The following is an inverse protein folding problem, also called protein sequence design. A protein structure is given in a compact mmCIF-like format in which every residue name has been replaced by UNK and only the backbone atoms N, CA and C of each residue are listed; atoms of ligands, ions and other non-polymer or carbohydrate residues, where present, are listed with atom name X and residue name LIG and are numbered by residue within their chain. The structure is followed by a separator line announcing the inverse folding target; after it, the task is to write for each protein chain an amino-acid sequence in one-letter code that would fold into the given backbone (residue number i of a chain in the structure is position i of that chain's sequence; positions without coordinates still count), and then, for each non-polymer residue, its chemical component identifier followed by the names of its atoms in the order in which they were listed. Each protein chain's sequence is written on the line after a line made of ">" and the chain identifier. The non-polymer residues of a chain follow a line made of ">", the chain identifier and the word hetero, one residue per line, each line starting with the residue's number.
data_IF_236131384965
#
_entry.id   IF_236131384965
#
_cell.length_a   1.000
_cell.length_b   1.000
_cell.length_c   1.000
_cell.angle_alpha   90.00
_cell.angle_beta   90.00
_cell.angle_gamma   90.00
#
_symmetry.space_group_name_H-M   'P 1'
#
loop_
_entity.id
_entity.type
_entity.pdbx_description
1 polymer ?
#
# COMPACT_ATOMS: atom_id res chain seq x y z
N UNK A 1 -5.32 -7.73 -23.47
CA UNK A 1 -6.93 -7.11 -23.43
C UNK A 1 -7.23 -8.93 -22.81
N UNK A 2 -7.38 -9.68 -21.68
CA UNK A 2 -8.11 -10.15 -20.98
C UNK A 2 -9.01 -10.16 -20.49
N UNK A 3 -10.24 -10.31 -20.25
CA UNK A 3 -11.16 -9.25 -19.46
C UNK A 3 -11.13 -10.54 -17.98
N UNK A 4 -10.88 -10.24 -17.12
CA UNK A 4 -11.12 -10.11 -15.83
C UNK A 4 -12.48 -10.81 -15.54
N UNK A 5 -12.40 -12.09 -15.69
CA UNK A 5 -13.69 -12.84 -15.54
C UNK A 5 -14.70 -12.89 -13.77
N UNK A 6 -14.93 -11.24 -13.80
CA UNK A 6 -16.42 -11.40 -12.78
C UNK A 6 -17.70 -12.33 -12.70
N UNK A 7 -17.15 -13.05 -13.81
CA UNK A 7 -18.72 -13.88 -14.02
C UNK A 7 -18.69 -15.34 -13.91
N UNK A 8 -19.19 -15.97 -13.23
CA UNK A 8 -18.92 -17.90 -12.66
C UNK A 8 -18.83 -18.12 -14.45
N UNK A 9 -17.83 -18.70 -14.74
CA UNK A 9 -17.65 -19.28 -16.13
C UNK A 9 -18.16 -20.57 -15.90
N UNK A 10 -19.60 -20.49 -16.19
CA UNK A 10 -20.43 -21.63 -16.66
C UNK A 10 -19.61 -22.31 -18.17
N UNK A 11 -18.59 -22.92 -17.48
CA UNK A 11 -17.88 -23.43 -19.27
C UNK A 11 -18.43 -24.87 -19.39
N UNK A 12 -19.27 -24.63 -20.91
CA UNK A 12 -19.19 -25.39 -21.45
C UNK A 12 -18.17 -25.78 -21.69
N UNK A 13 -18.04 -26.65 -22.48
CA UNK A 13 -16.92 -27.32 -23.46
C UNK A 13 -15.81 -26.19 -24.21
N UNK A 14 -16.77 -25.33 -24.60
CA UNK A 14 -16.05 -23.68 -25.34
C UNK A 14 -15.55 -23.24 -24.79
N UNK A 15 -15.43 -22.87 -23.44
CA UNK A 15 -14.93 -21.81 -22.68
C UNK A 15 -13.28 -22.23 -22.20
N UNK A 16 -13.30 -23.55 -22.17
CA UNK A 16 -11.84 -23.96 -21.66
C UNK A 16 -11.26 -23.94 -22.93
N UNK A 17 -11.60 -23.78 -24.06
CA UNK A 17 -10.34 -23.49 -25.14
C UNK A 17 -10.03 -22.31 -25.73
N UNK A 18 -11.15 -21.55 -24.93
CA UNK A 18 -10.42 -20.02 -25.03
C UNK A 18 -9.37 -19.73 -24.14
N UNK A 19 -8.96 -19.59 -22.73
CA UNK A 19 -8.74 -19.96 -22.04
C UNK A 19 -6.91 -20.65 -22.64
N UNK A 20 -7.18 -21.40 -24.09
CA UNK A 20 -5.71 -22.17 -24.04
C UNK A 20 -5.18 -21.38 -25.77
N UNK A 21 -5.80 -20.51 -26.02
CA UNK A 21 -5.56 -19.98 -27.19
C UNK A 21 -4.37 -18.71 -27.09
N UNK A 22 -3.82 -18.77 -25.99
CA UNK A 22 -2.55 -18.08 -26.23
C UNK A 22 -1.29 -18.85 -25.06
N UNK A 23 -0.23 -19.00 -25.79
CA UNK A 23 0.85 -20.05 -25.34
C UNK A 23 1.66 -19.21 -24.73
N UNK A 24 1.05 -18.84 -23.11
CA UNK A 24 1.69 -17.90 -22.40
C UNK A 24 2.50 -19.15 -21.30
N UNK A 25 3.51 -19.20 -20.51
CA UNK A 25 3.77 -19.53 -19.58
C UNK A 25 3.39 -19.55 -18.10
N UNK A 26 2.61 -18.35 -18.37
CA UNK A 26 1.61 -18.08 -16.64
C UNK A 26 0.14 -19.09 -16.64
N UNK A 27 -0.07 -19.61 -17.71
CA UNK A 27 -0.96 -20.69 -17.84
C UNK A 27 -0.85 -22.01 -17.12
N UNK A 28 0.42 -22.57 -17.20
CA UNK A 28 0.96 -23.65 -16.50
C UNK A 28 0.17 -24.40 -15.25
N UNK A 29 0.27 -23.09 -14.51
CA UNK A 29 0.31 -23.72 -12.81
C UNK A 29 -0.98 -22.88 -12.52
N UNK A 30 -2.62 -23.84 -12.39
CA UNK A 30 -3.92 -22.79 -12.28
C UNK A 30 -4.34 -23.30 -10.92
N UNK A 31 -5.09 -23.01 -9.76
CA UNK A 31 -5.69 -23.93 -8.44
C UNK A 31 -7.28 -23.36 -9.41
N UNK A 32 -7.84 -23.84 -9.19
CA UNK A 32 -9.47 -24.16 -9.01
C UNK A 32 -10.38 -24.11 -7.71
N UNK A 33 -11.24 -23.95 -7.68
CA UNK A 33 -12.15 -24.29 -6.98
C UNK A 33 -13.33 -24.52 -8.00
N UNK A 34 -13.70 -26.11 -7.62
CA UNK A 34 -15.02 -26.61 -8.21
C UNK A 34 -16.13 -27.14 -6.99
N UNK A 35 -17.01 -26.21 -7.42
CA UNK A 35 -18.53 -25.75 -6.45
C UNK A 35 -19.40 -26.96 -7.20
N UNK A 36 -19.15 -27.78 -6.15
CA UNK A 36 -20.34 -28.89 -6.58
C UNK A 36 -21.51 -29.81 -5.61
N UNK A 37 -21.89 -30.45 -6.13
CA UNK A 37 -23.25 -31.11 -4.84
C UNK A 37 -22.87 -32.74 -5.36
N UNK A 38 -23.25 -33.10 -4.17
CA UNK A 38 -23.16 -34.53 -4.26
C UNK A 38 -24.23 -35.56 -4.81
N UNK A 39 -25.39 -35.14 -5.12
CA UNK A 39 -26.52 -35.17 -5.57
C UNK A 39 -26.53 -34.75 -7.44
N UNK A 40 -25.64 -34.40 -7.86
CA UNK A 40 -25.90 -33.61 -8.96
C UNK A 40 -24.89 -34.22 -10.31
N UNK A 41 -25.39 -34.84 -11.06
CA UNK A 41 -24.83 -36.27 -12.20
C UNK A 41 -23.98 -35.14 -13.05
N UNK A 42 -24.77 -33.86 -13.53
CA UNK A 42 -23.61 -32.90 -14.18
C UNK A 42 -22.47 -32.82 -13.07
N UNK A 43 -22.42 -32.73 -12.38
CA UNK A 43 -21.19 -32.59 -11.38
C UNK A 43 -19.77 -33.26 -11.97
N UNK A 44 -20.65 -34.58 -11.43
CA UNK A 44 -19.74 -36.04 -11.79
C UNK A 44 -19.46 -35.93 -13.20
N UNK A 45 -20.31 -35.76 -14.31
CA UNK A 45 -19.45 -35.81 -15.77
C UNK A 45 -18.55 -34.64 -15.44
N UNK A 46 -18.98 -33.58 -15.38
CA UNK A 46 -17.92 -31.72 -15.45
C UNK A 46 -16.41 -32.16 -14.97
N UNK A 47 -16.45 -32.91 -14.03
CA UNK A 47 -15.28 -33.23 -13.00
C UNK A 47 -14.36 -34.28 -13.66
N UNK A 48 -15.22 -35.31 -14.53
CA UNK A 48 -14.32 -36.33 -15.21
C UNK A 48 -14.03 -35.82 -16.57
N UNK A 49 -14.91 -34.98 -17.02
CA UNK A 49 -14.20 -34.05 -18.16
C UNK A 49 -12.74 -32.97 -17.95
N UNK A 50 -13.18 -32.19 -17.09
CA UNK A 50 -11.73 -31.46 -16.50
C UNK A 50 -10.53 -32.48 -15.97
N UNK A 51 -10.85 -33.44 -15.52
CA UNK A 51 -9.42 -34.06 -15.15
C UNK A 51 -9.06 -34.98 -16.48
N UNK A 52 -9.63 -34.90 -17.17
CA UNK A 52 -8.91 -35.49 -18.52
C UNK A 52 -8.64 -34.47 -19.35
N UNK A 53 -9.14 -33.58 -19.29
CA UNK A 53 -8.43 -32.32 -20.06
C UNK A 53 -7.21 -31.73 -19.54
N UNK A 54 -6.86 -31.50 -18.18
CA UNK A 54 -5.66 -31.45 -17.29
C UNK A 54 -4.99 -32.62 -18.18
N UNK A 55 -4.99 -33.51 -17.67
CA UNK A 55 -4.01 -34.77 -17.79
C UNK A 55 -3.47 -34.55 -19.99
N UNK A 56 -4.69 -34.61 -21.15
CA UNK A 56 -4.76 -34.67 -22.33
C UNK A 56 -3.75 -33.35 -22.62
N UNK A 57 -3.80 -32.57 -21.77
CA UNK A 57 -3.09 -31.43 -22.50
C UNK A 57 -1.49 -30.98 -21.51
N UNK A 58 -1.40 -31.91 -20.49
CA UNK A 58 -0.09 -32.02 -19.49
C UNK A 58 -0.28 -30.38 -18.95
N UNK A 59 -1.47 -30.21 -18.51
CA UNK A 59 -1.26 -29.04 -17.57
C UNK A 59 -0.87 -29.34 -16.10
N UNK A 60 -0.29 -28.44 -15.09
CA UNK A 60 0.14 -27.92 -13.59
C UNK A 60 -1.33 -27.87 -13.09
N UNK A 61 -2.25 -27.82 -13.67
CA UNK A 61 -3.48 -27.45 -13.04
C UNK A 61 -3.99 -28.16 -12.08
N UNK A 62 -4.70 -27.71 -10.63
CA UNK A 62 -5.10 -28.48 -9.74
C UNK A 62 -6.53 -28.12 -8.95
N UNK A 63 -7.36 -28.24 -8.54
CA UNK A 63 -8.10 -28.16 -8.07
C UNK A 63 -9.41 -29.01 -6.75
N UNK A 64 -9.60 -27.94 -5.69
CA UNK A 64 -10.47 -28.46 -4.76
C UNK A 64 -11.67 -28.62 -4.87
N UNK A 65 -12.45 -29.49 -4.38
CA UNK A 65 -14.09 -29.71 -4.36
C UNK A 65 -14.69 -28.85 -2.99
N UNK A 66 -15.54 -28.71 -3.39
CA UNK A 66 -16.11 -27.14 -2.46
C UNK A 66 -17.95 -27.98 -2.65
N UNK A 67 -18.12 -29.21 -1.86
CA UNK A 67 -20.13 -28.88 -1.56
C UNK A 67 -20.73 -27.39 -1.36
N UNK A 68 -21.48 -26.76 -2.36
CA UNK A 68 -22.07 -25.54 -1.72
C UNK A 68 -23.11 -25.70 -0.83
N UNK A 69 -23.31 -26.96 -0.34
CA UNK A 69 -23.79 -27.22 1.44
C UNK A 69 -23.15 -27.02 2.09
N UNK A 70 -22.39 -26.75 1.58
CA UNK A 70 -21.08 -26.57 2.88
C UNK A 70 -21.61 -25.12 3.55
N UNK A 71 -21.80 -24.11 2.62
CA UNK A 71 -21.62 -22.39 3.21
C UNK A 71 -23.41 -22.06 2.76
N UNK A 72 -23.93 -21.52 3.37
CA UNK A 72 -25.59 -20.72 2.76
C UNK A 72 -24.96 -19.74 2.17
N UNK A 73 -24.16 -18.87 2.22
CA UNK A 73 -23.73 -17.78 1.18
C UNK A 73 -23.16 -18.32 -0.57
N UNK A 74 -22.47 -19.33 -0.58
CA UNK A 74 -22.06 -20.30 -1.22
C UNK A 74 -22.75 -20.91 -2.37
N UNK A 75 -24.20 -21.49 -1.37
CA UNK A 75 -25.58 -22.07 -1.98
C UNK A 75 -26.36 -20.96 -2.37
N UNK A 76 -26.88 -19.78 -1.49
CA UNK A 76 -27.28 -19.11 -2.09
C UNK A 76 -26.76 -18.20 -3.16
N UNK A 77 -25.78 -18.17 -3.75
CA UNK A 77 -24.77 -17.84 -4.94
C UNK A 77 -24.81 -18.34 -6.00
N UNK A 78 -25.03 -20.15 -5.82
CA UNK A 78 -24.64 -20.82 -6.83
C UNK A 78 -25.64 -21.66 -7.31
N UNK A 79 -26.16 -21.79 -6.26
CA UNK A 79 -27.53 -22.93 -6.19
C UNK A 79 -28.04 -23.24 -7.76
N UNK A 80 -27.82 -22.84 -8.97
CA UNK A 80 -28.62 -22.42 -10.07
C UNK A 80 -27.54 -23.12 -10.93
N UNK A 81 -26.25 -23.01 -10.74
CA UNK A 81 -25.39 -22.86 -11.92
C UNK A 81 -24.09 -23.85 -11.40
N UNK A 82 -24.49 -24.90 -10.77
CA UNK A 82 -23.70 -26.01 -10.47
C UNK A 82 -23.47 -26.84 -11.50
N UNK A 83 -22.93 -27.75 -11.98
CA UNK A 83 -21.44 -27.31 -11.46
C UNK A 83 -20.42 -25.92 -12.02
N UNK A 84 -19.99 -25.39 -10.89
CA UNK A 84 -19.29 -23.57 -11.01
C UNK A 84 -17.44 -24.03 -11.19
N UNK A 85 -16.55 -23.79 -11.96
CA UNK A 85 -15.14 -23.80 -11.96
C UNK A 85 -14.90 -22.06 -11.55
N UNK A 86 -14.42 -22.18 -10.24
CA UNK A 86 -13.75 -20.77 -10.21
C UNK A 86 -12.35 -21.15 -10.44
N UNK A 87 -11.73 -20.22 -10.95
CA UNK A 87 -10.23 -19.67 -10.96
C UNK A 87 -9.87 -19.32 -9.90
N UNK A 88 -9.26 -20.00 -8.62
CA UNK A 88 -8.11 -19.28 -8.03
C UNK A 88 -7.08 -18.51 -8.31
N UNK A 89 -7.42 -17.04 -9.20
CA UNK A 89 -5.85 -16.21 -9.32
C UNK A 89 -5.98 -16.29 -8.21
N UNK A 90 -4.52 -16.74 -8.38
CA UNK A 90 -3.40 -16.24 -7.18
C UNK A 90 -3.64 -14.11 -7.15
N UNK A 91 -4.44 -14.01 -6.22
CA UNK A 91 -4.79 -12.89 -5.89
C UNK A 91 -3.71 -12.45 -5.24
N UNK A 92 -2.65 -11.74 -5.74
CA UNK A 92 -1.25 -11.63 -5.55
C UNK A 92 -0.87 -10.58 -4.54
N UNK A 93 0.16 -10.50 -3.19
CA UNK A 93 0.28 -9.21 -2.92
C UNK A 93 0.63 -8.21 -3.80
N UNK A 94 -0.29 -7.43 -3.21
CA UNK A 94 0.07 -5.82 -3.86
C UNK A 94 0.65 -4.79 -3.72
N UNK A 95 1.91 -4.33 -3.75
CA UNK A 95 2.99 -3.25 -3.37
C UNK A 95 2.59 -2.35 -4.35
N UNK A 96 2.76 -0.88 -3.37
CA UNK A 96 3.44 0.64 -4.41
C UNK A 96 4.19 1.22 -3.24
N UNK A 97 5.19 1.89 -3.59
CA UNK A 97 6.40 2.32 -2.84
C UNK A 97 6.53 4.25 -3.27
N UNK A 98 6.65 5.22 -2.41
CA UNK A 98 7.02 6.65 -2.98
C UNK A 98 8.58 6.58 -2.53
N UNK A 99 9.40 7.34 -2.72
CA UNK A 99 10.48 8.30 -2.28
C UNK A 99 10.76 9.47 -2.02
N UNK A 100 9.17 9.87 -2.14
CA UNK A 100 9.08 11.22 -1.18
C UNK A 100 8.54 12.16 -2.51
N UNK A 101 7.87 13.42 -2.38
CA UNK A 101 6.68 14.43 -2.83
C UNK A 101 8.19 15.57 -3.20
N UNK A 102 8.75 16.02 -4.25
CA UNK A 102 9.29 17.23 -4.46
C UNK A 102 10.18 17.03 -5.70
N UNK A 103 11.69 17.23 -5.27
CA UNK A 103 12.68 16.95 -6.06
C UNK A 103 13.81 16.09 -5.81
N UNK A 104 13.94 15.09 -6.72
CA UNK A 104 14.88 14.31 -6.55
C UNK A 104 16.23 13.38 -7.22
N UNK A 105 17.17 13.04 -6.92
CA UNK A 105 18.15 13.10 -8.17
C UNK A 105 17.84 12.05 -8.70
N UNK A 106 18.43 12.01 -10.52
CA UNK A 106 18.15 11.05 -11.27
C UNK A 106 18.31 9.67 -10.83
N UNK A 107 17.33 9.05 -11.26
CA UNK A 107 17.34 7.58 -11.37
C UNK A 107 16.76 7.05 -9.71
N UNK A 108 16.08 7.40 -8.98
CA UNK A 108 15.24 7.80 -7.60
C UNK A 108 14.13 6.35 -8.13
N UNK A 109 13.52 6.27 -9.21
CA UNK A 109 12.67 5.86 -9.59
C UNK A 109 13.04 4.35 -10.04
N UNK A 110 14.00 3.97 -10.38
CA UNK A 110 15.08 2.85 -10.68
C UNK A 110 15.38 2.24 -9.63
N UNK A 111 15.86 3.17 -8.04
CA UNK A 111 15.52 2.57 -7.09
C UNK A 111 14.54 2.55 -6.21
N UNK A 112 13.69 3.00 -6.29
CA UNK A 112 12.14 2.14 -5.88
C UNK A 112 11.61 1.20 -6.94
N UNK A 113 12.05 1.06 -8.00
CA UNK A 113 11.77 -0.29 -8.64
C UNK A 113 12.83 -1.53 -7.73
N UNK A 114 13.53 -1.42 -7.41
CA UNK A 114 14.74 -2.15 -6.69
C UNK A 114 14.29 -2.28 -5.43
N UNK A 115 13.40 -1.69 -4.80
CA UNK A 115 13.16 -1.57 -3.37
C UNK A 115 12.05 -2.55 -3.50
N UNK A 116 10.91 -2.39 -4.71
CA UNK A 116 9.69 -3.38 -4.59
C UNK A 116 10.37 -4.75 -4.91
N UNK A 117 11.21 -5.09 -5.93
CA UNK A 117 11.89 -6.23 -6.23
C UNK A 117 12.46 -7.47 -4.81
N UNK A 118 13.18 -6.13 -3.77
CA UNK A 118 13.64 -6.90 -2.74
C UNK A 118 12.94 -6.77 -1.94
N UNK A 119 11.85 -6.13 -1.61
CA UNK A 119 10.68 -5.92 -0.67
C UNK A 119 9.94 -7.48 -0.88
N UNK A 120 9.72 -7.85 -2.25
CA UNK A 120 8.78 -9.08 -2.30
C UNK A 120 7.07 -8.96 -1.63
N UNK A 121 6.54 -7.48 -1.64
CA UNK A 121 5.52 -7.43 -0.94
C UNK A 121 5.24 -7.09 0.77
N UNK A 122 6.55 -6.88 1.67
CA UNK A 122 6.87 -6.62 2.63
C UNK A 122 6.61 -5.27 2.60
N UNK A 123 5.91 -4.64 3.35
CA UNK A 123 6.11 -2.86 3.60
C UNK A 123 7.13 -2.86 4.44
N UNK A 124 7.69 -3.20 5.73
CA UNK A 124 8.64 -3.25 6.40
C UNK A 124 10.05 -3.38 5.60
N UNK A 125 9.92 -4.45 4.60
CA UNK A 125 11.15 -4.56 3.46
C UNK A 125 11.67 -3.37 2.94
N UNK A 126 10.57 -3.02 2.16
CA UNK A 126 10.45 -2.12 1.36
C UNK A 126 11.28 -0.55 1.89
N UNK A 127 10.53 -0.26 3.05
CA UNK A 127 10.95 1.10 4.07
C UNK A 127 12.31 0.66 4.52
N UNK A 128 12.61 -0.34 4.83
CA UNK A 128 14.35 -0.68 5.66
C UNK A 128 14.64 -0.02 4.11
N UNK A 129 15.01 -0.80 3.32
CA UNK A 129 15.48 -0.63 2.30
C UNK A 129 15.59 1.36 2.14
N UNK A 130 14.69 2.01 2.08
CA UNK A 130 15.02 3.58 2.02
C UNK A 130 15.48 4.52 3.01
N UNK A 131 15.66 3.51 4.40
CA UNK A 131 16.23 4.26 5.57
C UNK A 131 17.98 3.86 5.54
N UNK A 132 18.57 4.37 4.38
CA UNK A 132 19.46 4.71 4.39
C UNK A 132 20.40 6.15 4.65
N UNK A 133 19.70 6.73 5.25
CA UNK A 133 19.97 8.13 5.37
C UNK A 133 19.08 8.57 6.94
N UNK A 134 18.79 9.39 7.75
CA UNK A 134 18.62 9.79 8.56
C UNK A 134 17.19 9.81 8.57
N UNK A 135 16.64 9.32 8.92
CA UNK A 135 14.80 9.29 9.44
C UNK A 135 15.22 9.34 11.06
N UNK A 136 13.94 10.02 11.36
CA UNK A 136 13.43 10.38 12.95
C UNK A 136 12.07 10.40 13.33
N UNK A 137 11.08 9.98 12.10
CA UNK A 137 9.98 9.72 12.03
C UNK A 137 9.20 8.78 11.59
N UNK A 138 8.83 8.04 12.09
CA UNK A 138 8.32 6.95 11.67
C UNK A 138 6.79 6.12 11.97
N UNK A 139 5.77 5.33 11.23
CA UNK A 139 4.56 4.77 11.30
C UNK A 139 4.17 3.50 10.44
N UNK A 140 3.88 2.59 11.45
CA UNK A 140 3.34 1.39 10.67
C UNK A 140 2.35 0.86 10.90
N UNK A 141 1.03 1.01 10.47
CA UNK A 141 -0.22 0.45 10.41
C UNK A 141 -0.71 -0.56 9.43
N UNK A 142 -1.39 -1.57 10.30
CA UNK A 142 -2.24 -2.91 9.29
C UNK A 142 -3.93 -2.80 9.92
N UNK A 143 -4.78 -3.29 8.68
CA UNK A 143 -6.25 -3.14 8.76
C UNK A 143 -6.33 -4.23 10.05
N UNK A 144 -5.68 -5.58 10.28
CA UNK A 144 -6.12 -6.40 10.87
C UNK A 144 -5.66 -5.73 12.93
N UNK A 145 -7.32 -5.56 13.02
CA UNK A 145 -7.37 -4.94 14.37
C UNK A 145 -7.27 -3.29 14.14
N UNK A 146 -6.57 -2.52 12.96
CA UNK A 146 -6.91 -1.11 12.88
C UNK A 146 -5.24 -0.74 13.41
N UNK A 147 -4.62 -1.31 14.06
CA UNK A 147 -3.02 -1.25 14.78
C UNK A 147 -2.19 -0.37 14.04
N UNK A 148 -1.74 0.10 14.63
CA UNK A 148 -1.37 1.25 14.76
C UNK A 148 0.46 1.38 15.67
N UNK A 149 1.70 1.83 15.25
CA UNK A 149 2.72 2.06 15.82
C UNK A 149 3.08 3.15 15.19
N UNK A 150 4.31 3.56 16.11
CA UNK A 150 4.42 5.06 15.53
C UNK A 150 5.92 5.95 16.50
N UNK A 151 6.87 5.86 15.59
CA UNK A 151 8.26 6.58 16.45
C UNK A 151 8.46 7.62 15.75
N UNK A 152 8.62 8.83 16.80
CA UNK A 152 9.24 10.18 16.84
C UNK A 152 10.62 10.42 17.78
N UNK A 153 11.20 11.83 17.11
CA UNK A 153 12.25 12.60 17.16
C UNK A 153 13.30 11.64 17.60
N UNK A 154 13.75 10.36 17.14
CA UNK A 154 14.64 9.03 17.16
C UNK A 154 15.83 9.05 16.72
N UNK A 155 16.86 9.25 17.23
CA UNK A 155 18.42 9.69 16.88
C UNK A 155 19.33 8.66 16.32
N UNK A 156 19.30 7.38 17.09
CA UNK A 156 20.16 6.46 17.53
C UNK A 156 19.23 4.72 16.89
N UNK A 157 18.19 4.64 16.56
CA UNK A 157 17.54 3.88 15.93
C UNK A 157 17.94 3.86 14.29
N UNK A 158 18.61 2.61 13.78
CA UNK A 158 19.25 2.41 12.40
C UNK A 158 17.86 2.45 11.70
N UNK A 159 16.69 1.69 12.18
CA UNK A 159 15.57 1.60 11.10
C UNK A 159 14.11 1.94 11.96
N UNK A 160 13.73 2.92 12.37
CA UNK A 160 12.70 3.71 12.53
C UNK A 160 10.97 2.75 12.57
N UNK A 161 11.39 2.39 11.17
CA UNK A 161 10.26 1.58 10.66
C UNK A 161 9.97 -0.09 11.82
N UNK A 162 11.30 -0.27 11.95
CA UNK A 162 11.42 -1.56 12.49
C UNK A 162 10.81 -1.23 14.10
N UNK A 163 11.07 -0.45 14.47
CA UNK A 163 10.64 -0.13 16.23
C UNK A 163 8.94 0.08 15.72
N UNK A 164 8.32 1.01 14.82
CA UNK A 164 7.32 1.55 14.91
C UNK A 164 5.98 0.01 14.49
N UNK A 165 6.99 -1.14 14.16
CA UNK A 165 6.02 -2.66 13.79
C UNK A 165 6.09 -3.14 14.93
N UNK A 166 7.40 -2.94 15.52
CA UNK A 166 7.43 -3.64 16.86
C UNK A 166 6.23 -3.47 18.21
N UNK A 167 5.83 -2.27 18.06
CA UNK A 167 4.57 -1.44 18.92
C UNK A 167 2.87 -2.04 18.74
N UNK A 168 3.38 -2.61 16.88
CA UNK A 168 1.84 -2.83 15.98
C UNK A 168 2.13 -4.33 16.85
N UNK A 169 3.37 -5.12 16.75
CA UNK A 169 3.25 -6.54 17.47
C UNK A 169 3.16 -6.48 19.16
N UNK A 170 3.61 -5.55 19.70
CA UNK A 170 3.61 -5.61 21.01
C UNK A 170 1.72 -5.58 21.31
N UNK A 171 1.43 -4.76 20.75
CA UNK A 171 -0.27 -4.29 21.18
C UNK A 171 -0.77 -5.75 20.95
N UNK A 172 -0.42 -7.13 20.42
CA UNK A 172 -1.36 -7.69 19.80
C UNK A 172 -0.80 -9.00 21.42
N UNK A 173 0.36 -8.83 21.86
CA UNK A 173 1.11 -9.71 22.80
C UNK A 173 0.28 -9.44 24.02
N UNK A 174 0.45 -8.44 24.49
CA UNK A 174 -0.09 -7.30 25.91
C UNK A 174 -1.81 -6.78 26.23
N UNK A 175 -2.31 -7.42 24.91
CA UNK A 175 -3.24 -8.09 25.02
C UNK A 175 -3.60 -9.50 26.27
N UNK A 176 -2.83 -9.99 26.99
CA UNK A 176 -2.95 -11.22 27.89
C UNK A 176 -2.88 -10.32 28.79
N UNK A 177 -2.39 -9.16 29.14
CA UNK A 177 -1.72 -8.71 30.94
C UNK A 177 -2.65 -7.55 31.22
N UNK A 178 -3.46 -7.44 30.74
CA UNK A 178 -4.87 -5.90 31.06
C UNK A 178 -4.40 -4.64 31.08
N UNK A 179 -3.38 -4.40 30.39
CA UNK A 179 -2.86 -2.81 30.18
C UNK A 179 -3.11 -2.47 28.87
N UNK A 180 -3.45 -1.27 28.34
CA UNK A 180 -3.15 -0.88 26.92
C UNK A 180 -1.73 -0.94 26.61
N UNK A 181 -1.64 -1.30 25.91
CA UNK A 181 0.29 -0.91 25.14
C UNK A 181 -0.03 -0.35 24.23
N UNK A 182 1.41 1.05 23.95
CA UNK A 182 1.46 2.43 23.67
C UNK A 182 1.30 1.95 22.57
N UNK A 183 0.89 3.32 21.33
CA UNK A 183 0.85 2.74 19.66
C UNK A 183 1.97 4.04 19.72
N UNK A 184 2.51 5.06 20.26
CA UNK A 184 3.48 5.80 20.09
C UNK A 184 4.42 6.26 21.24
N UNK A 185 5.98 6.43 20.60
CA UNK A 185 6.93 6.40 21.96
C UNK A 185 7.92 7.42 21.12
N UNK A 186 8.72 8.24 21.88
CA UNK A 186 9.38 9.34 21.09
C UNK A 186 10.53 9.30 22.47
N UNK A 187 11.62 9.93 21.17
CA UNK A 187 12.97 10.49 21.81
C UNK A 187 13.80 9.25 22.59
N UNK A 188 14.37 9.86 23.43
CA UNK A 188 14.88 8.46 24.52
C UNK A 188 13.89 7.43 24.76
N UNK A 189 12.69 7.27 25.44
CA UNK A 189 11.85 6.56 25.53
C UNK A 189 11.53 5.67 24.84
N UNK A 190 11.51 6.13 23.08
CA UNK A 190 11.31 5.35 22.31
C UNK A 190 12.72 4.61 21.50
N UNK A 191 13.99 5.04 21.84
CA UNK A 191 15.63 4.55 21.58
C UNK A 191 15.57 3.15 22.90
N UNK A 192 15.06 3.44 24.66
CA UNK A 192 15.18 2.64 25.25
C UNK A 192 13.96 0.96 25.06
N UNK A 193 12.89 1.42 24.73
CA UNK A 193 12.26 1.03 24.20
C UNK A 193 12.69 -0.36 22.91
N UNK A 194 13.35 0.47 21.92
CA UNK A 194 13.89 -0.37 20.94
C UNK A 194 15.37 -0.95 21.23
N UNK A 195 15.88 -0.48 22.32
CA UNK A 195 17.18 -1.32 22.68
C UNK A 195 16.69 -2.73 23.49
N UNK A 196 15.50 -2.58 24.46
CA UNK A 196 15.01 -3.66 25.53
C UNK A 196 14.16 -4.81 24.21
N UNK A 197 13.83 -4.23 23.10
CA UNK A 197 13.49 -5.76 22.10
C UNK A 197 14.38 -5.82 20.63
N UNK A 198 15.87 -5.91 21.00
CA UNK A 198 16.66 -5.85 20.15
C UNK A 198 16.80 -5.56 19.00
N UNK A 199 16.52 -3.91 19.00
CA UNK A 199 16.33 -3.26 17.75
C UNK A 199 17.62 -2.79 17.75
N UNK A 200 18.29 -3.07 16.22
CA UNK A 200 19.98 -2.46 16.34
C UNK A 200 19.63 -0.65 16.10
N UNK A 201 20.37 -0.31 17.19
CA UNK A 201 21.00 0.95 17.10
C UNK A 201 22.48 1.44 16.72
N UNK A 202 22.55 2.63 16.26
CA UNK A 202 23.93 2.86 15.75
C UNK A 202 24.13 4.44 16.07
N UNK A 203 25.17 4.65 16.29
CA UNK A 203 25.39 6.13 16.67
C UNK A 203 25.08 7.10 15.56
N UNK A 204 24.91 8.37 16.19
CA UNK A 204 24.20 9.16 15.41
C UNK A 204 24.69 9.85 13.78
N UNK A 205 26.42 9.39 14.24
CA UNK A 205 27.09 10.27 13.04
C UNK A 205 26.83 9.13 12.12
N UNK A 206 26.91 7.61 12.18
CA UNK A 206 26.92 7.10 11.39
C UNK A 206 25.56 6.85 10.53
N UNK A 207 24.33 7.72 11.18
CA UNK A 207 23.24 8.16 9.87
C UNK A 207 23.65 8.95 9.07
N UNK A 208 24.55 9.96 9.48
CA UNK A 208 24.44 11.53 8.21
C UNK A 208 25.26 11.14 7.50
N UNK A 209 24.76 11.27 6.16
CA UNK A 209 25.23 11.48 4.73
C UNK A 209 25.96 12.19 4.41
N UNK A 210 26.90 12.14 3.61
CA UNK A 210 27.68 13.15 3.11
C UNK A 210 26.97 14.26 2.21
N UNK A 211 26.13 14.04 1.96
CA UNK A 211 24.94 14.70 0.77
C UNK A 211 24.11 15.56 2.02
N UNK A 212 23.45 14.80 2.99
CA UNK A 212 22.78 15.04 3.93
C UNK A 212 23.50 16.72 4.81
N UNK A 213 24.98 16.00 5.24
CA UNK A 213 25.52 17.28 5.65
C UNK A 213 25.61 18.56 4.78
N UNK A 214 26.22 18.09 3.31
CA UNK A 214 26.42 19.32 2.64
C UNK A 214 24.77 20.32 2.16
N UNK A 215 23.57 19.78 2.35
CA UNK A 215 22.51 20.23 2.27
C UNK A 215 22.09 21.26 3.43
N UNK A 216 22.37 20.67 4.56
CA UNK A 216 22.37 21.11 6.05
C UNK A 216 23.47 22.17 6.32
N UNK A 217 24.78 22.19 5.27
CA UNK A 217 25.43 23.66 5.43
C UNK A 217 24.89 24.45 4.52
N UNK A 218 24.66 24.18 3.41
CA UNK A 218 23.89 25.56 2.49
C UNK A 218 23.01 26.12 2.88
N UNK A 219 21.59 25.09 3.92
CA UNK A 219 20.75 25.85 4.40
C UNK A 219 21.13 26.91 5.40
N UNK A 220 22.04 26.41 6.14
CA UNK A 220 22.73 27.10 7.33
C UNK A 220 23.05 28.70 6.51
N UNK A 221 24.05 28.36 5.70
CA UNK A 221 24.39 29.76 4.80
C UNK A 221 23.27 30.91 3.95
N UNK A 222 21.66 30.25 4.19
CA UNK A 222 20.67 30.69 3.53
C UNK A 222 21.24 31.03 2.01
N UNK A 223 21.84 29.64 1.42
CA UNK A 223 22.27 30.28 0.15
C UNK A 223 21.24 29.81 -0.96
N UNK A 224 20.09 30.05 -0.67
CA UNK A 224 18.68 29.49 -1.55
C UNK A 224 19.06 27.93 -1.17
N UNK A 225 17.99 26.84 -0.24
CA UNK A 225 17.44 25.58 -0.43
C UNK A 225 16.25 26.13 -1.48
N UNK A 226 16.29 26.27 -2.71
CA UNK A 226 15.54 26.55 -3.65
C UNK A 226 14.53 25.18 -4.08
N UNK A 227 14.87 23.68 -3.93
CA UNK A 227 14.23 22.79 -3.96
C UNK A 227 14.32 21.67 -2.52
N UNK A 228 12.82 22.40 -2.30
CA UNK A 228 12.24 21.42 -0.89
C UNK A 228 12.54 19.96 -1.45
N UNK A 229 13.97 19.45 -0.81
CA UNK A 229 13.70 17.89 -0.46
C UNK A 229 12.87 17.73 0.67
N UNK A 230 11.73 16.47 -0.01
CA UNK A 230 11.21 15.83 0.88
C UNK A 230 11.79 14.58 1.29
N UNK A 231 12.15 14.18 2.39
CA UNK A 231 13.04 13.02 2.88
C UNK A 231 11.92 11.88 2.97
N UNK A 232 10.53 11.89 3.21
CA UNK A 232 9.94 11.48 2.89
C UNK A 232 9.45 9.75 2.58
N UNK A 233 9.77 8.99 2.98
CA UNK A 233 9.14 6.99 2.27
C UNK A 233 8.15 6.71 2.44
N UNK A 234 7.89 5.88 2.33
CA UNK A 234 6.87 5.14 2.25
C UNK A 234 6.19 4.19 1.07
N UNK A 235 5.41 3.12 2.13
CA UNK A 235 5.01 1.83 1.38
C UNK A 235 3.62 1.32 1.74
N UNK A 236 2.93 0.62 0.63
CA UNK A 236 1.51 0.24 0.98
C UNK A 236 1.85 -1.46 0.53
N UNK A 237 0.60 -2.15 0.83
CA UNK A 237 0.24 -3.61 0.09
C UNK A 237 -1.39 -3.76 0.62
N UNK A 238 -1.45 -4.65 -0.14
CA UNK A 238 -2.55 -5.83 0.28
C UNK A 238 -2.36 -7.10 0.21
N UNK A 239 -2.08 -7.81 0.77
CA UNK A 239 -2.10 -9.20 0.67
C UNK A 239 -2.94 -10.24 0.39
N UNK A 240 -2.97 -11.52 -0.16
CA UNK A 240 -3.92 -12.26 -0.73
C UNK A 240 -5.09 -12.43 0.26
N UNK A 241 -5.18 -12.13 1.38
CA UNK A 241 -6.55 -12.47 2.05
C UNK A 241 -7.05 -11.13 2.55
N UNK A 242 -6.55 -10.00 1.42
CA UNK A 242 -6.88 -8.24 1.68
C UNK A 242 -6.92 -7.52 3.27
N UNK A 243 -5.15 -8.30 3.19
CA UNK A 243 -4.68 -7.53 4.60
C UNK A 243 -4.12 -6.51 4.18
N UNK A 244 -4.45 -4.86 4.22
CA UNK A 244 -4.04 -4.15 3.94
C UNK A 244 -2.92 -3.59 5.17
N UNK A 245 -1.73 -3.40 4.47
CA UNK A 245 -0.57 -2.30 5.45
C UNK A 245 0.09 -0.94 4.84
N UNK A 246 0.03 -0.42 5.43
CA UNK A 246 0.83 1.23 5.43
C UNK A 246 1.99 1.41 6.21
N UNK A 247 2.98 2.30 5.71
CA UNK A 247 4.39 2.45 6.45
C UNK A 247 4.93 3.74 5.95
N UNK A 248 5.63 4.49 6.74
CA UNK A 248 5.98 5.95 6.57
C UNK A 248 7.16 6.00 7.34
N UNK A 249 8.25 6.49 6.68
CA UNK A 249 9.38 7.23 7.64
C UNK A 249 9.97 8.42 6.60
N UNK A 250 10.28 9.45 7.83
CA UNK A 250 10.76 10.60 7.20
C UNK A 250 11.83 11.61 8.48
N UNK A 251 12.40 12.06 7.69
CA UNK A 251 14.05 12.91 8.28
C UNK A 251 13.21 14.04 8.97
N UNK A 252 12.03 14.65 8.33
CA UNK A 252 11.11 15.55 8.42
C UNK A 252 12.00 16.85 8.01
N UNK A 253 11.14 18.04 8.35
CA UNK A 253 12.20 19.08 7.35
C UNK A 253 13.41 19.77 7.84
N UNK A 254 14.36 20.38 7.03
CA UNK A 254 15.85 20.36 7.25
C UNK A 254 15.25 22.26 8.21
N UNK A 255 16.30 22.06 8.84
CA UNK A 255 16.51 23.27 10.16
C UNK A 255 15.47 22.73 11.23
N UNK A 256 14.31 21.61 10.97
CA UNK A 256 13.42 21.62 12.21
C UNK A 256 14.07 22.07 13.78
N UNK A 257 12.92 22.31 14.86
CA UNK A 257 13.27 22.79 15.81
C UNK A 257 13.59 21.20 16.59
N UNK A 258 14.32 20.56 17.60
CA UNK A 258 14.52 19.81 18.15
C UNK A 258 12.93 18.89 18.63
N UNK A 259 12.67 17.83 18.66
CA UNK A 259 11.30 17.51 18.83
C UNK A 259 10.28 18.37 18.18
N UNK A 260 10.58 18.51 17.26
CA UNK A 260 9.28 18.47 15.82
C UNK A 260 9.15 17.25 15.67
N UNK A 261 7.30 16.90 15.36
CA UNK A 261 6.92 15.79 15.27
C UNK A 261 6.16 16.11 13.82
N UNK A 262 6.50 15.19 12.82
CA UNK A 262 5.87 15.53 11.55
C UNK A 262 4.34 14.33 11.52
N UNK A 263 3.93 14.62 10.21
CA UNK A 263 2.53 13.71 10.07
C UNK A 263 3.18 12.30 9.91
N UNK A 264 4.22 12.01 9.96
CA UNK A 264 5.13 10.36 9.74
C UNK A 264 4.62 9.81 10.49
N UNK A 265 4.79 10.50 11.86
CA UNK A 265 4.17 9.31 13.06
C UNK A 265 2.82 9.64 13.97
N UNK A 266 2.00 10.51 13.12
CA UNK A 266 0.24 10.82 13.68
C UNK A 266 -0.08 9.38 12.88
N UNK A 267 -1.09 9.35 13.78
CA UNK A 267 -2.34 8.56 13.42
C UNK A 267 -3.03 9.29 12.52
N UNK A 268 -3.25 8.85 11.28
CA UNK A 268 -4.59 9.23 10.10
C UNK A 268 -3.64 10.23 9.79
N UNK A 269 -2.75 10.58 9.80
CA UNK A 269 -1.69 11.84 8.90
C UNK A 269 -0.91 11.24 7.89
N UNK A 270 -0.07 10.21 8.46
CA UNK A 270 0.98 9.76 7.35
C UNK A 270 0.75 8.51 6.72
N UNK A 271 -0.36 7.77 7.48
CA UNK A 271 -0.64 6.19 6.94
C UNK A 271 -1.91 5.94 7.07
N UNK A 272 -2.37 4.94 6.24
CA UNK A 272 -3.95 4.45 7.00
C UNK A 272 -3.92 3.15 6.04
N UNK A 273 -4.37 2.23 6.80
CA UNK A 273 -5.05 0.57 6.30
C UNK A 273 -5.90 0.41 6.99
N UNK A 274 -6.81 0.26 5.83
CA UNK A 274 -7.96 -0.80 6.46
C UNK A 274 -8.56 -1.28 5.38
N UNK A 275 -9.70 -2.40 6.53
CA UNK A 275 -10.05 -3.46 5.76
C UNK A 275 -12.01 -3.55 6.29
N UNK A 276 -13.05 -3.04 5.47
CA UNK A 276 -14.44 -3.28 5.44
C UNK A 276 -15.02 -4.05 4.34
N UNK A 277 -15.31 -5.16 5.07
CA UNK A 277 -15.62 -6.40 4.57
C UNK A 277 -14.62 -6.88 3.28
N UNK A 278 -15.18 -6.98 2.25
CA UNK A 278 -14.62 -7.11 0.87
C UNK A 278 -13.70 -5.60 0.60
N UNK A 279 -13.55 -4.75 0.89
CA UNK A 279 -12.79 -3.60 0.66
C UNK A 279 -11.73 -3.08 1.58
N UNK A 280 -10.63 -3.44 0.04
CA UNK A 280 -9.36 -2.79 1.53
C UNK A 280 -8.72 -1.31 1.10
N UNK A 281 -8.04 -1.18 1.92
CA UNK A 281 -7.58 0.30 1.47
C UNK A 281 -6.49 0.55 2.15
N UNK A 282 -5.28 1.13 1.58
CA UNK A 282 -4.16 1.05 2.21
C UNK A 282 -3.18 2.83 1.84
N UNK A 283 -2.93 3.18 2.21
CA UNK A 283 -2.59 5.31 1.77
C UNK A 283 -1.44 5.18 2.63
N UNK A 284 -0.40 6.19 2.20
CA UNK A 284 1.12 6.76 2.51
C UNK A 284 1.38 7.88 1.77
N UNK A 285 1.83 9.03 2.79
CA UNK A 285 1.96 10.16 2.26
C UNK A 285 2.84 10.92 2.39
N UNK A 286 3.44 11.81 1.70
CA UNK A 286 4.36 12.55 1.72
C UNK A 286 4.56 14.16 1.26
N UNK A 287 5.05 15.35 2.05
CA UNK A 287 4.57 16.30 1.82
C UNK A 287 4.94 17.63 3.03
N UNK A 288 4.15 18.61 3.06
CA UNK A 288 3.72 19.61 4.08
C UNK A 288 3.23 19.10 5.35
N UNK A 289 4.24 18.38 6.50
CA UNK A 289 4.18 17.36 7.29
C UNK A 289 3.21 18.16 8.70
N UNK A 290 3.11 19.43 8.58
CA UNK A 290 1.68 20.02 9.41
C UNK A 290 0.97 20.47 8.48
N UNK A 291 0.50 20.23 7.25
CA UNK A 291 -0.65 20.28 6.43
C UNK A 291 -1.20 19.14 6.29
N UNK A 292 -0.39 17.96 6.52
CA UNK A 292 -1.45 16.72 6.11
C UNK A 292 -1.32 16.28 7.43
N UNK A 293 -0.57 16.59 8.55
CA UNK A 293 -1.52 16.44 9.79
C UNK A 293 -2.56 16.84 10.33
N UNK A 294 -2.85 18.38 10.03
CA UNK A 294 -3.93 19.07 10.54
C UNK A 294 -5.22 18.22 10.04
N UNK A 295 -5.03 17.54 8.75
CA UNK A 295 -5.97 17.37 7.77
C UNK A 295 -6.54 15.76 8.13
N UNK A 296 -5.91 15.62 8.61
CA UNK A 296 -5.95 14.04 8.56
C UNK A 296 -5.60 13.13 7.38
N UNK A 297 -5.14 13.76 6.52
CA UNK A 297 -4.69 13.40 4.87
C UNK A 297 -4.70 12.00 4.77
N UNK A 298 -3.96 10.97 5.61
CA UNK A 298 -4.22 9.76 4.77
C UNK A 298 -5.27 8.90 5.05
N UNK A 299 -5.72 9.31 6.55
CA UNK A 299 -7.13 8.76 7.15
C UNK A 299 -8.67 9.04 6.27
N UNK A 300 -8.14 10.35 5.91
CA UNK A 300 -9.54 10.82 4.57
C UNK A 300 -9.64 10.25 3.56
N UNK A 301 -8.12 10.02 2.99
CA UNK A 301 -8.31 9.62 1.57
C UNK A 301 -8.50 8.09 1.89
N UNK A 302 -8.27 7.58 2.61
CA UNK A 302 -8.84 5.63 3.03
C UNK A 302 -10.39 5.73 3.11
N UNK A 303 -10.75 6.61 3.87
CA UNK A 303 -12.13 6.59 4.03
C UNK A 303 -13.27 7.14 2.97
N UNK A 304 -12.70 8.13 2.21
CA UNK A 304 -13.27 7.99 1.11
C UNK A 304 -13.01 7.25 -0.21
N UNK A 305 -12.13 6.72 -0.50
CA UNK A 305 -11.78 5.55 -0.61
C UNK A 305 -12.70 4.12 -0.89
N UNK A 306 -13.23 3.54 0.48
CA UNK A 306 -13.72 3.09 1.13
C UNK A 306 -15.33 3.21 0.83
N UNK A 307 -15.74 4.16 0.86
CA UNK A 307 -16.84 5.08 0.62
C UNK A 307 -17.49 5.18 -0.82
N UNK A 308 -16.21 5.20 -1.67
CA UNK A 308 -16.95 5.64 -2.63
C UNK A 308 -17.67 4.20 -3.35
N UNK A 309 -18.91 5.03 -4.00
CA UNK A 309 -19.17 4.16 -4.97
C UNK A 309 -18.74 3.86 -6.35
N UNK A 310 -17.90 2.61 -6.70
CA UNK A 310 -17.77 2.86 -8.07
C UNK A 310 -19.09 2.51 -9.51
N UNK A 311 -19.65 2.78 -9.50
CA UNK A 311 -20.66 2.99 -9.89
C UNK A 311 -21.03 4.41 -10.39
N UNK A 312 -20.26 5.55 -9.48
CA UNK A 312 -20.56 6.77 -9.57
C UNK A 312 -19.42 7.41 -10.71
N UNK A 313 -18.17 6.30 -10.70
CA UNK A 313 -17.24 7.08 -11.06
C UNK A 313 -16.25 6.13 -11.25
N UNK A 314 -14.63 6.84 -11.29
CA UNK A 314 -13.17 6.12 -11.00
C UNK A 314 -12.89 6.62 -9.67
N UNK A 315 -12.29 5.74 -8.94
CA UNK A 315 -11.25 5.72 -7.89
C UNK A 315 -10.85 6.99 -7.64
N UNK A 316 -9.69 6.99 -9.03
CA UNK A 316 -9.07 8.42 -9.12
C UNK A 316 -9.66 9.36 -8.96
N UNK A 317 -11.06 9.91 -9.32
CA UNK A 317 -11.82 10.88 -9.18
C UNK A 317 -12.03 11.32 -7.86
N UNK A 318 -12.56 10.10 -6.75
CA UNK A 318 -12.77 10.21 -5.31
C UNK A 318 -11.71 10.64 -5.04
N UNK A 319 -9.98 10.19 -5.33
CA UNK A 319 -9.05 10.91 -4.76
C UNK A 319 -8.97 12.14 -5.22
N UNK A 320 -9.36 12.48 -6.29
CA UNK A 320 -9.23 14.17 -7.29
C UNK A 320 -9.91 14.67 -6.14
N UNK A 321 -10.81 14.76 -5.57
CA UNK A 321 -12.67 15.04 -5.35
C UNK A 321 -11.58 15.77 -3.54
N UNK A 322 -11.19 14.59 -2.92
CA UNK A 322 -10.65 14.82 -1.64
C UNK A 322 -9.05 15.29 -1.35
N UNK A 323 -8.62 15.23 -2.40
CA UNK A 323 -7.08 15.88 -2.44
C UNK A 323 -7.61 17.52 -2.79
N UNK A 324 -8.91 18.08 -3.30
CA UNK A 324 -9.19 19.49 -3.68
C UNK A 324 -9.99 19.74 -2.47
N UNK A 325 -10.83 19.54 -2.21
CA UNK A 325 -11.59 19.72 -0.87
C UNK A 325 -10.94 19.50 0.03
N UNK A 326 -10.45 18.22 0.42
CA UNK A 326 -9.51 17.58 2.14
C UNK A 326 -8.63 18.54 2.03
N UNK A 327 -7.59 18.97 1.03
CA UNK A 327 -6.38 19.73 1.39
C UNK A 327 -6.17 21.33 1.05
N UNK A 328 -6.06 21.06 -0.40
CA UNK A 328 -5.90 22.10 -1.51
C UNK A 328 -6.74 23.55 -0.48
N UNK A 329 -8.49 23.17 -0.45
CA UNK A 329 -9.22 23.91 -0.09
C UNK A 329 -9.94 24.30 1.30
N UNK A 330 -8.85 23.22 2.37
CA UNK A 330 -9.55 22.84 3.26
C UNK A 330 -8.89 24.19 4.38
N UNK A 331 -9.90 24.73 5.21
CA UNK A 331 -9.69 26.00 6.13
C UNK A 331 -8.62 25.65 6.90
N UNK A 332 -8.54 24.27 7.19
CA UNK A 332 -7.45 23.84 8.03
C UNK A 332 -6.05 23.90 7.48
N UNK A 333 -5.81 24.26 6.17
CA UNK A 333 -4.82 24.51 5.65
C UNK A 333 -4.52 26.28 4.80
N UNK A 334 -5.52 26.81 3.88
CA UNK A 334 -5.96 27.55 3.66
C UNK A 334 -5.78 28.77 4.55
N UNK A 335 -5.68 28.80 5.76
CA UNK A 335 -5.99 29.96 6.82
C UNK A 335 -4.46 29.81 7.58
N UNK A 336 -3.83 29.06 6.99
CA UNK A 336 -1.95 29.25 8.20
C UNK A 336 -1.10 28.97 6.88
N UNK A 337 -1.44 28.45 5.89
CA UNK A 337 -0.14 28.51 4.66
C UNK A 337 -0.14 29.32 3.98
N UNK A 338 0.94 29.82 3.29
CA UNK A 338 0.77 29.91 2.10
C UNK A 338 0.71 28.84 1.49
N UNK A 339 0.04 29.27 -0.14
CA UNK A 339 -0.18 28.54 -1.60
C UNK A 339 1.27 27.26 -1.72
N UNK A 340 2.31 28.37 -1.98
CA UNK A 340 3.54 27.28 -2.28
C UNK A 340 3.95 26.21 -1.55
N UNK A 341 3.24 26.45 -0.03
CA UNK A 341 3.73 25.53 1.07
C UNK A 341 2.48 24.29 1.09
N UNK A 342 1.92 24.20 0.43
CA UNK A 342 0.61 23.57 0.24
C UNK A 342 0.57 22.17 -0.68
N UNK A 343 1.65 21.34 -0.11
CA UNK A 343 2.36 20.59 -1.07
C UNK A 343 1.81 19.12 -0.51
N UNK A 344 1.41 18.36 -1.22
CA UNK A 344 1.19 16.90 -0.76
C UNK A 344 1.41 15.58 -1.87
N UNK A 345 1.62 14.78 -1.07
CA UNK A 345 1.36 13.37 -2.51
C UNK A 345 1.73 12.12 -1.86
N UNK A 346 1.51 11.14 -2.70
CA UNK A 346 1.36 10.25 -1.74
C UNK A 346 0.91 8.27 -3.38
N UNK A 347 1.00 7.39 -2.71
CA UNK A 347 0.08 6.53 -3.11
C UNK A 347 -0.51 5.66 -2.32
N UNK A 348 -1.91 5.04 -2.90
CA UNK A 348 -3.02 4.73 -2.41
C UNK A 348 -3.02 3.25 -3.41
N UNK A 349 -3.80 2.07 -2.25
CA UNK A 349 -3.71 1.36 -2.88
C UNK A 349 -5.04 0.73 -2.38
N UNK A 350 -6.39 0.55 -3.44
CA UNK A 350 -7.56 -0.04 -3.50
C UNK A 350 -7.68 -1.46 -3.95
N UNK A 351 -8.70 -2.63 -3.08
CA UNK A 351 -8.56 -3.79 -3.42
C UNK A 351 -10.37 -3.41 -3.32
N UNK A 352 -11.06 -3.96 -4.34
CA UNK A 352 -12.47 -3.86 -4.10
C UNK A 352 -12.84 -5.37 -4.37
N UNK A 353 -13.18 -6.36 -3.62
CA UNK A 353 -13.17 -7.53 -3.97
C UNK A 353 -14.92 -8.00 -4.95
N UNK A 354 -16.05 -6.91 -4.73
CA UNK A 354 -17.26 -7.66 -4.91
C UNK A 354 -17.22 -6.70 -5.95
N UNK A 355 -16.33 -6.05 -6.59
CA UNK A 355 -16.23 -5.67 -8.31
C UNK A 355 -14.98 -6.12 -8.93
N UNK A 356 -14.39 -6.67 -8.20
CA UNK A 356 -13.14 -7.26 -9.24
C UNK A 356 -11.94 -6.49 -9.40
N UNK A 357 -12.34 -4.90 -8.44
CA UNK A 357 -11.23 -4.36 -8.77
C UNK A 357 -9.84 -4.05 -7.79
N UNK A 358 -8.90 -4.00 -8.59
CA UNK A 358 -7.52 -3.91 -7.87
C UNK A 358 -6.86 -2.56 -8.51
N UNK A 359 -6.39 -1.63 -7.62
CA UNK A 359 -5.73 -0.31 -8.37
C UNK A 359 -5.11 0.42 -7.14
N UNK A 360 -3.80 0.76 -7.85
CA UNK A 360 -2.65 1.71 -7.71
C UNK A 360 -2.79 2.85 -8.12
N UNK A 361 -2.80 4.39 -6.73
CA UNK A 361 -3.45 5.05 -7.41
C UNK A 361 -1.70 6.32 -6.55
N UNK A 362 -1.41 7.05 -7.70
CA UNK A 362 -0.41 8.12 -7.47
C UNK A 362 -0.68 9.48 -7.95
N UNK A 363 -0.86 10.29 -6.35
CA UNK A 363 -1.10 11.25 -6.41
C UNK A 363 -0.06 12.56 -5.99
N UNK A 364 -0.22 13.54 -6.34
CA UNK A 364 0.60 14.81 -5.71
C UNK A 364 0.12 15.96 -6.42
N UNK A 365 0.40 17.30 -5.66
CA UNK A 365 1.03 18.50 -6.24
C UNK A 365 2.30 19.10 -6.48
N UNK A 366 3.56 18.10 -5.80
CA UNK A 366 4.51 18.59 -6.11
C UNK A 366 5.01 18.62 -7.87
N UNK A 367 6.61 19.43 -8.04
CA UNK A 367 7.35 19.48 -8.79
C UNK A 367 7.37 18.00 -9.58
N UNK A 368 7.65 17.13 -8.91
CA UNK A 368 8.18 15.75 -9.36
C UNK A 368 7.52 14.50 -7.88
N UNK A 369 7.46 13.43 -8.51
CA UNK A 369 6.74 12.74 -7.62
C UNK A 369 7.25 11.15 -7.87
N UNK A 370 7.84 10.49 -7.34
CA UNK A 370 8.97 8.97 -7.42
C UNK A 370 8.27 8.09 -6.84
N UNK A 371 8.11 6.93 -7.50
CA UNK A 371 6.92 5.88 -7.24
C UNK A 371 7.36 4.68 -7.61
N UNK A 372 6.90 3.13 -7.47
CA UNK A 372 7.10 2.05 -8.11
C UNK A 372 5.70 0.95 -7.37
N UNK A 373 5.42 0.41 -8.33
CA UNK A 373 4.45 -0.84 -7.65
C UNK A 373 4.72 -1.87 -8.66
N UNK A 374 3.88 -3.03 -8.17
CA UNK A 374 3.90 -4.61 -8.66
C UNK A 374 2.60 -4.95 -7.55
N UNK A 375 1.89 -5.58 -8.88
CA UNK A 375 0.81 -6.95 -9.02
C UNK A 375 1.48 -8.12 -8.75
N UNK A 376 2.40 -8.19 -7.77
CA UNK A 376 3.57 -9.42 -7.71
C UNK A 376 3.69 -10.27 -8.68
N UNK A 377 3.52 -9.79 -9.81
CA UNK A 377 3.90 -10.34 -11.37
C UNK A 377 4.95 -9.36 -12.04
N UNK A 378 4.34 -8.35 -11.93
CA UNK A 378 5.48 -7.14 -13.08
C UNK A 378 5.22 -5.94 -12.44
N UNK A 379 6.75 -5.45 -11.95
CA UNK A 379 7.14 -4.26 -11.58
C UNK A 379 7.12 -3.45 -12.52
N UNK A 380 6.25 -2.08 -11.95
CA UNK A 380 6.05 -0.83 -12.85
C UNK A 380 6.89 -0.01 -12.18
N UNK A 381 7.54 1.54 -12.50
CA UNK A 381 8.06 2.48 -11.88
C UNK A 381 7.42 3.78 -12.66
N UNK A 382 7.71 5.04 -11.76
CA UNK A 382 8.11 6.26 -12.78
C UNK A 382 8.34 7.29 -12.28
N UNK A 383 8.43 8.87 -12.60
CA UNK A 383 8.65 10.03 -12.21
C UNK A 383 7.48 10.83 -12.82
N UNK A 384 6.32 11.26 -11.68
CA UNK A 384 5.21 11.52 -12.49
C UNK A 384 5.49 13.26 -11.72
N UNK A 385 5.32 13.69 -13.13
CA UNK A 385 6.19 14.69 -12.78
C UNK A 385 4.40 16.65 -13.22
N UNK A 386 3.98 17.27 -12.60
CA UNK A 386 3.26 18.36 -12.42
C UNK A 386 3.35 19.29 -13.67
N UNK A 387 2.37 19.05 -14.86
CA UNK A 387 2.39 19.73 -15.86
C UNK A 387 2.12 21.17 -15.44
N UNK A 388 2.97 22.10 -16.28
CA UNK A 388 2.66 23.65 -16.25
C UNK A 388 0.63 23.90 -16.48
N UNK A 389 -0.04 24.86 -15.78
CA UNK A 389 -1.11 25.08 -15.54
C UNK A 389 -2.29 23.93 -14.46
N UNK A 390 -1.58 22.69 -14.48
CA UNK A 390 -2.21 21.82 -13.44
C UNK A 390 -2.06 21.67 -11.90
N UNK A 391 -2.91 22.13 -10.92
CA UNK A 391 -2.72 22.37 -9.44
C UNK A 391 -2.45 21.07 -8.70
N UNK A 392 -2.79 19.69 -9.42
CA UNK A 392 -2.99 18.73 -8.69
C UNK A 392 -2.42 17.38 -10.26
N UNK A 393 -1.81 16.31 -9.49
CA UNK A 393 -2.04 15.31 -10.38
C UNK A 393 -2.24 13.98 -9.74
N UNK A 394 -2.87 12.87 -10.60
CA UNK A 394 -3.51 11.73 -9.97
C UNK A 394 -3.46 10.81 -10.84
N UNK A 395 -2.75 9.72 -11.35
CA UNK A 395 -2.52 8.23 -12.10
C UNK A 395 -3.21 7.13 -11.08
N UNK A 396 -4.24 6.60 -11.93
CA UNK A 396 -4.58 5.18 -11.67
C UNK A 396 -3.88 4.04 -12.22
N UNK A 397 -3.22 3.33 -11.88
CA UNK A 397 -3.02 1.77 -12.62
C UNK A 397 -3.98 0.53 -11.93
N UNK A 398 -4.74 -0.13 -13.25
CA UNK A 398 -5.15 -1.26 -13.03
C UNK A 398 -4.35 -2.39 -13.02
N UNK A 399 -4.29 -3.33 -11.58
CA UNK A 399 -3.66 -4.37 -11.56
C UNK A 399 -3.80 -5.70 -12.27
#
# INVERSE_FOLDING_TARGET
>A
MLPILSRPLLLSSIGIRSLCSSASPALQELRFQLLTSDSCTLCFHFKKQFTNYIKRHEFDWTFEEIDIHSDRKIFDKYKYDIPVLLLEDKVRTMIAVHAGAGCHPDGIDKFCKKVIRGASGDVLEAIKAFENDPMTNSAFMTSDDLRFGAVACVSTIKNPIVAAKQLVVNQIARKQGGLIAPSILIGEGAEKFAAGCDIELCAPDGLVSPRAEMTYEKALRKLAVTEERLDTVGAVSIDNSGLATSGISSGGIILKFDGRVGHSSQFGGGVWAEKRGLRSVAVSTSGCGEALARTHFAQKLGESLLEYDPSDGLYVEAINETFKKGFLESPLVTKSFIPEHRLAGGVAIIRDEDEGISEVIVFHNTKHFAYAFSDGSVSKRGLSELKEGQQFCAKSFQL
#
